data_IF_666580902819
#
_entry.id   IF_666580902819
#
_cell.length_a   1.000
_cell.length_b   1.000
_cell.length_c   1.000
_cell.angle_alpha   90.00
_cell.angle_beta   90.00
_cell.angle_gamma   90.00
#
_symmetry.space_group_name_H-M   'P 1'
#
loop_
_entity.id
_entity.type
_entity.pdbx_description
1 polymer ?
#
# COMPACT_ATOMS: atom_id res chain seq x y z
N UNK A 1 0.99 -7.32 1.75
CA UNK A 1 -0.66 -6.74 0.95
C UNK A 1 -0.49 -5.32 1.27
N UNK A 2 0.14 -4.46 1.99
CA UNK A 2 0.07 -3.26 2.02
C UNK A 2 0.46 -2.49 0.63
N UNK A 3 1.54 -3.07 0.03
CA UNK A 3 2.01 -2.53 -1.32
C UNK A 3 0.98 -2.50 -2.42
N UNK A 4 0.09 -3.94 -2.12
CA UNK A 4 -0.66 -4.22 -3.21
C UNK A 4 -2.04 -3.11 -3.29
N UNK A 5 -2.01 -2.39 -2.03
CA UNK A 5 -3.28 -1.03 -1.75
C UNK A 5 -3.04 -0.15 -2.26
N UNK A 6 -1.91 -0.02 -1.39
CA UNK A 6 -0.99 1.44 -1.91
C UNK A 6 -0.16 1.49 -3.64
N UNK A 7 -0.20 0.37 -4.29
CA UNK A 7 -0.55 0.63 -5.46
C UNK A 7 -1.93 0.78 -6.36
N UNK A 8 -2.76 0.43 -5.48
CA UNK A 8 -4.41 0.17 -6.61
C UNK A 8 -4.62 -1.40 -6.98
N UNK A 9 -3.97 -2.12 -6.62
CA UNK A 9 -3.84 -3.74 -7.13
C UNK A 9 -4.70 -4.65 -6.20
N UNK A 10 -5.18 -3.82 -5.19
CA UNK A 10 -6.31 -4.20 -4.37
C UNK A 10 -6.88 -2.96 -3.68
N UNK A 11 -8.14 -3.27 -4.08
CA UNK A 11 -9.22 -2.31 -4.48
C UNK A 11 -10.30 -2.39 -3.12
N UNK A 12 -10.86 -3.25 -2.56
CA UNK A 12 -11.81 -3.34 -1.78
C UNK A 12 -11.56 -4.46 -0.91
N UNK A 13 -12.07 -4.44 0.51
CA UNK A 13 -11.61 -4.77 1.77
C UNK A 13 -12.07 -6.31 1.53
N UNK A 14 -13.12 -6.76 1.10
CA UNK A 14 -13.43 -8.03 0.69
C UNK A 14 -12.29 -8.88 -0.41
N UNK A 15 -11.26 -8.40 -0.78
CA UNK A 15 -10.56 -9.39 -1.71
C UNK A 15 -9.67 -10.14 -1.07
N UNK A 16 -10.00 -11.19 -1.99
CA UNK A 16 -9.12 -12.29 -1.98
C UNK A 16 -8.05 -12.78 -1.05
N UNK A 17 -6.52 -11.76 -1.70
CA UNK A 17 -5.63 -11.58 -0.74
C UNK A 17 -6.03 -10.80 0.99
N UNK A 18 -7.06 -10.18 1.28
CA UNK A 18 -7.39 -9.36 2.29
C UNK A 18 -7.88 -10.70 3.05
N UNK A 19 -8.67 -11.82 2.79
CA UNK A 19 -9.73 -12.82 3.18
C UNK A 19 -8.44 -13.60 3.61
N UNK A 20 -7.80 -14.12 3.00
CA UNK A 20 -6.90 -15.00 3.49
C UNK A 20 -6.08 -14.78 4.21
N UNK A 21 -5.91 -13.40 4.87
CA UNK A 21 -4.96 -13.03 6.14
C UNK A 21 -5.86 -13.40 7.21
N UNK A 22 -7.35 -12.84 7.27
CA UNK A 22 -8.14 -12.85 8.19
C UNK A 22 -9.18 -14.05 8.08
N UNK A 23 -8.91 -14.91 8.36
CA UNK A 23 -9.79 -16.42 8.53
C UNK A 23 -10.89 -16.03 9.51
N UNK A 24 -11.99 -16.48 9.34
CA UNK A 24 -13.51 -15.87 10.22
C UNK A 24 -13.24 -14.67 10.11
N UNK A 25 -12.80 -13.98 9.47
CA UNK A 25 -13.72 -12.51 9.65
C UNK A 25 -14.96 -11.84 8.56
N UNK A 26 -15.81 -11.28 8.52
CA UNK A 26 -16.94 -10.94 7.60
C UNK A 26 -16.20 -9.46 6.99
N UNK A 27 -15.56 -9.70 5.99
CA UNK A 27 -14.78 -8.37 5.48
C UNK A 27 -15.93 -7.63 4.36
N UNK A 28 -16.36 -6.12 4.66
CA UNK A 28 -17.21 -5.58 3.76
C UNK A 28 -16.67 -5.35 2.07
N UNK A 29 -17.64 -5.06 1.47
CA UNK A 29 -17.67 -4.63 0.34
C UNK A 29 -17.39 -3.06 0.18
N UNK A 30 -16.45 -2.96 0.45
CA UNK A 30 -15.94 -1.33 0.25
C UNK A 30 -14.77 -1.34 -0.21
N UNK A 31 -14.81 -0.09 -1.08
CA UNK A 31 -13.86 0.35 -1.64
C UNK A 31 -12.48 0.90 -0.58
N UNK A 32 -11.20 0.32 -0.80
CA UNK A 32 -10.47 0.95 0.22
C UNK A 32 -9.69 2.19 -0.73
N UNK A 33 -9.71 3.61 0.28
CA UNK A 33 -8.75 4.72 0.17
C UNK A 33 -7.93 4.66 0.80
N UNK A 34 -6.68 4.42 0.18
CA UNK A 34 -5.37 4.47 1.17
C UNK A 34 -5.30 6.02 1.16
N UNK A 35 -4.41 6.53 2.19
CA UNK A 35 -4.15 7.91 2.55
C UNK A 35 -2.97 8.35 2.81
N UNK A 36 -2.20 8.99 2.43
CA UNK A 36 -0.65 9.64 3.05
C UNK A 36 -0.48 10.51 3.14
N UNK A 37 0.60 11.21 3.83
CA UNK A 37 1.10 11.88 3.85
C UNK A 37 1.12 13.09 2.90
N UNK A 38 1.27 14.49 2.96
CA UNK A 38 1.23 15.57 1.44
C UNK A 38 2.57 16.09 1.42
N UNK A 39 3.24 15.93 2.93
CA UNK A 39 4.22 16.83 3.28
C UNK A 39 5.84 16.14 3.61
N UNK A 40 6.74 16.18 3.98
CA UNK A 40 8.14 15.59 3.84
C UNK A 40 7.64 14.93 5.47
N UNK A 41 7.92 13.23 5.56
CA UNK A 41 7.55 12.76 6.76
C UNK A 41 9.00 12.28 6.72
N UNK A 42 9.11 11.87 8.46
CA UNK A 42 9.75 10.43 8.72
C UNK A 42 9.17 8.87 9.07
N UNK A 43 7.59 9.73 9.29
CA UNK A 43 6.64 8.28 9.10
C UNK A 43 6.58 7.83 7.53
N UNK A 44 6.90 8.40 6.80
CA UNK A 44 6.63 8.25 5.19
C UNK A 44 8.07 7.63 5.09
N UNK A 45 8.75 8.31 5.72
CA UNK A 45 10.16 7.43 5.39
C UNK A 45 10.23 5.84 5.70
N UNK A 46 9.69 5.65 7.11
CA UNK A 46 10.01 4.18 7.73
C UNK A 46 8.81 3.78 6.59
N UNK A 47 7.24 3.89 6.54
CA UNK A 47 6.47 3.24 6.05
C UNK A 47 6.80 2.57 4.86
N UNK A 48 7.44 3.91 3.48
CA UNK A 48 8.12 3.73 2.21
C UNK A 48 9.44 2.46 2.17
N UNK A 49 10.05 2.84 3.29
CA UNK A 49 10.92 1.91 3.51
C UNK A 49 10.71 0.21 3.47
N UNK A 50 9.31 0.17 4.91
CA UNK A 50 9.37 -1.21 4.85
C UNK A 50 8.48 -1.83 3.77
N UNK A 51 7.49 -0.81 3.04
CA UNK A 51 7.05 -1.50 1.80
C UNK A 51 7.98 -1.82 0.80
N UNK A 52 9.22 -0.96 0.81
CA UNK A 52 10.19 -1.57 -0.45
C UNK A 52 11.15 -2.24 0.21
N UNK A 53 11.41 -2.97 0.98
CA UNK A 53 12.39 -4.02 1.60
C UNK A 53 11.55 -5.55 1.80
N UNK A 54 9.88 -5.35 2.03
CA UNK A 54 9.45 -6.44 1.74
C UNK A 54 8.62 -6.76 0.71
N UNK A 55 8.20 -6.34 -0.06
CA UNK A 55 7.43 -6.42 -1.22
C UNK A 55 8.24 -5.44 -2.47
N UNK A 56 10.13 -6.02 -2.88
CA UNK A 56 10.98 -5.28 -3.88
C UNK A 56 10.16 -5.48 -5.30
N UNK A 57 9.82 -6.57 -5.63
CA UNK A 57 8.74 -6.55 -6.90
C UNK A 57 7.78 -5.76 -7.09
N UNK A 58 6.98 -5.23 -6.06
CA UNK A 58 6.28 -4.52 -6.14
C UNK A 58 6.26 -2.32 -5.55
N UNK A 59 7.01 -2.40 -4.96
CA UNK A 59 7.59 -1.04 -4.13
C UNK A 59 9.04 -1.28 -4.29
N UNK A 60 10.15 -0.61 -4.29
CA UNK A 60 11.81 -0.49 -4.05
C UNK A 60 12.29 -1.23 -5.22
N UNK A 61 12.03 -1.81 -6.48
CA UNK A 61 12.63 -2.34 -7.82
C UNK A 61 12.57 -0.88 -8.88
N UNK A 62 13.78 -1.28 -9.76
CA UNK A 62 14.06 0.11 -10.83
C UNK A 62 12.72 0.47 -11.23
N UNK A 63 11.52 0.04 -11.32
CA UNK A 63 10.07 0.41 -11.54
C UNK A 63 9.15 1.00 -10.98
N UNK A 64 9.55 0.80 -9.70
CA UNK A 64 8.39 0.37 -8.27
C UNK A 64 8.99 1.74 -7.46
N UNK A 65 7.33 2.24 -6.51
CA UNK A 65 7.73 3.50 -5.95
C UNK A 65 8.94 3.16 -4.88
N UNK A 66 9.87 4.67 -4.96
CA UNK A 66 10.98 4.65 -4.16
C UNK A 66 10.95 4.75 -2.75
N UNK A 67 11.10 4.59 -1.78
CA UNK A 67 11.37 5.37 -0.06
C UNK A 67 12.00 6.80 -0.10
N UNK A 68 11.63 7.31 1.24
CA UNK A 68 11.96 8.45 1.39
C UNK A 68 11.28 9.27 2.29
N UNK A 69 11.52 10.54 2.71
CA UNK A 69 10.63 11.18 2.87
C UNK A 69 9.70 12.31 2.73
N UNK A 70 9.95 12.04 0.82
CA UNK A 70 9.42 12.55 0.21
C UNK A 70 9.29 11.84 -1.10
N UNK A 71 8.20 10.94 -0.98
CA UNK A 71 8.00 10.39 -2.63
C UNK A 71 6.59 10.58 -3.57
N UNK A 72 6.90 10.43 -4.73
CA UNK A 72 5.85 9.90 -5.72
C UNK A 72 4.74 9.42 -5.10
N UNK A 73 3.33 9.43 -4.67
CA UNK A 73 2.96 7.74 -4.48
C UNK A 73 1.79 7.34 -5.88
N UNK A 74 1.90 6.06 -6.04
CA UNK A 74 1.18 5.75 -6.94
C UNK A 74 -0.39 6.63 -7.11
N UNK A 75 -1.05 6.84 -8.06
CA UNK A 75 -2.40 7.21 -8.38
C UNK A 75 -3.07 6.16 -8.14
N UNK A 76 -4.07 5.96 -7.31
CA UNK A 76 -5.35 5.29 -6.54
C UNK A 76 -6.10 6.20 -6.37
N UNK A 77 -7.59 5.46 -7.07
CA UNK A 77 -8.66 6.03 -6.81
C UNK A 77 -9.43 5.74 -5.86
N UNK A 78 -9.66 7.07 -4.96
CA UNK A 78 -10.70 6.83 -4.32
C UNK A 78 -12.30 7.05 -4.74
#
# INVERSE_FOLDING_TARGET
MLALIYTGKVTNWNAKQIHALNPGVKLPNLRIVPIHRADGSGDTFLFSQYLSFTNPRTWGGSSGPQFGTNITWPSVQG
#
